data_IF_840520912057
#
_entry.id   IF_840520912057
#
_cell.length_a   1.000
_cell.length_b   1.000
_cell.length_c   1.000
_cell.angle_alpha   90.00
_cell.angle_beta   90.00
_cell.angle_gamma   90.00
#
_symmetry.space_group_name_H-M   'P 1'
#
loop_
_entity.id
_entity.type
_entity.pdbx_description
1 polymer ?
#
# COMPACT_ATOMS: atom_id res chain seq x y z
N UNK A 1 -18.11 -43.90 -7.54
CA UNK A 1 -16.71 -45.18 -7.92
C UNK A 1 -15.57 -43.85 -8.17
N UNK A 2 -14.39 -43.14 -8.04
CA UNK A 2 -13.73 -42.47 -7.90
C UNK A 2 -12.75 -43.45 -8.37
N UNK A 3 -12.44 -42.56 -9.83
CA UNK A 3 -11.28 -42.78 -10.82
C UNK A 3 -10.48 -41.63 -10.69
N UNK A 4 -9.23 -41.13 -9.34
CA UNK A 4 -8.41 -40.87 -9.40
C UNK A 4 -7.47 -41.00 -10.42
N UNK A 5 -7.09 -39.95 -11.30
CA UNK A 5 -5.99 -40.41 -12.73
C UNK A 5 -4.75 -40.01 -11.55
N UNK A 6 -4.31 -41.62 -11.29
CA UNK A 6 -2.65 -41.90 -11.22
C UNK A 6 -2.12 -41.36 -11.80
N UNK A 7 -1.20 -40.40 -11.66
CA UNK A 7 -0.26 -39.31 -12.64
C UNK A 7 0.71 -40.13 -13.35
N UNK A 8 1.18 -39.50 -14.20
CA UNK A 8 2.39 -40.69 -14.85
C UNK A 8 3.62 -41.33 -13.88
N UNK A 9 3.54 -42.72 -13.71
CA UNK A 9 4.42 -43.33 -13.23
C UNK A 9 5.79 -42.99 -12.29
N UNK A 10 5.66 -41.73 -11.44
CA UNK A 10 6.59 -40.95 -11.65
C UNK A 10 7.83 -41.66 -10.07
N UNK A 11 8.39 -42.96 -11.04
CA UNK A 11 10.20 -43.29 -10.80
C UNK A 11 10.16 -43.63 -9.55
N UNK A 12 10.19 -44.77 -9.16
CA UNK A 12 10.97 -45.20 -8.20
C UNK A 12 12.52 -44.87 -8.18
N UNK A 13 13.00 -44.96 -9.28
CA UNK A 13 14.62 -44.30 -9.79
C UNK A 13 15.15 -43.23 -8.41
N UNK A 14 14.10 -42.15 -9.00
CA UNK A 14 14.35 -40.62 -8.20
C UNK A 14 14.47 -40.71 -6.93
N UNK A 15 13.38 -41.36 -6.55
CA UNK A 15 13.61 -41.50 -4.72
C UNK A 15 14.37 -42.41 -4.26
N UNK A 16 15.05 -43.47 -4.91
CA UNK A 16 15.90 -44.27 -4.47
C UNK A 16 17.06 -43.24 -4.57
N UNK A 17 17.26 -42.21 -5.66
CA UNK A 17 18.36 -41.24 -5.62
C UNK A 17 18.35 -40.44 -4.81
N UNK A 18 17.30 -39.55 -4.53
CA UNK A 18 16.77 -38.76 -3.23
C UNK A 18 17.00 -39.56 -1.93
N UNK A 19 17.15 -40.56 -1.36
CA UNK A 19 17.07 -41.86 -0.65
C UNK A 19 18.78 -41.51 -0.41
N UNK A 20 19.75 -41.69 -1.53
CA UNK A 20 21.22 -42.64 -1.48
C UNK A 20 21.87 -41.18 -1.20
N UNK A 21 21.64 -40.27 -1.35
CA UNK A 21 22.31 -38.91 -1.30
C UNK A 21 21.77 -38.33 -0.13
N UNK A 22 20.53 -38.56 0.65
CA UNK A 22 20.47 -38.08 2.07
C UNK A 22 21.55 -38.01 2.90
N UNK A 23 21.84 -37.54 4.16
CA UNK A 23 22.62 -37.32 5.00
C UNK A 23 21.83 -38.41 5.92
N UNK A 24 23.08 -39.03 6.10
CA UNK A 24 22.39 -40.19 7.54
C UNK A 24 21.53 -39.12 8.76
N UNK A 25 20.08 -40.16 8.90
CA UNK A 25 19.44 -39.70 9.82
C UNK A 25 18.20 -38.60 9.21
N UNK A 26 18.44 -38.32 8.07
CA UNK A 26 17.30 -37.45 7.52
C UNK A 26 15.71 -38.38 7.69
N UNK A 27 14.78 -37.40 7.31
CA UNK A 27 13.18 -37.71 8.11
C UNK A 27 12.62 -37.24 6.95
N UNK A 28 12.66 -36.05 6.46
CA UNK A 28 11.81 -35.86 4.96
C UNK A 28 13.26 -34.87 3.98
N UNK A 29 12.55 -34.78 3.22
CA UNK A 29 13.41 -33.89 1.81
C UNK A 29 12.23 -33.34 0.91
N UNK A 30 11.97 -32.18 1.11
CA UNK A 30 11.36 -30.95 0.63
C UNK A 30 12.74 -30.69 -0.73
N UNK A 31 11.84 -30.97 -1.98
CA UNK A 31 13.07 -30.53 -3.44
C UNK A 31 12.12 -29.91 -4.34
N UNK A 32 12.77 -28.91 -4.87
CA UNK A 32 12.47 -28.06 -5.99
C UNK A 32 13.45 -28.00 -6.98
N UNK A 33 12.84 -28.31 -8.34
CA UNK A 33 13.51 -28.46 -9.70
C UNK A 33 12.72 -27.11 -10.11
N UNK A 34 13.30 -26.00 -11.03
CA UNK A 34 12.86 -25.00 -12.04
C UNK A 34 13.70 -25.39 -13.37
N UNK A 35 12.84 -25.71 -14.24
CA UNK A 35 13.62 -26.19 -15.77
C UNK A 35 12.73 -25.63 -16.76
N UNK A 36 14.09 -25.00 -17.74
CA UNK A 36 13.75 -25.17 -19.19
C UNK A 36 14.59 -25.52 -20.26
N UNK A 37 14.57 -25.45 -21.69
CA UNK A 37 15.50 -26.20 -22.30
C UNK A 37 16.82 -25.34 -22.48
N UNK A 38 16.76 -24.05 -21.53
CA UNK A 38 18.48 -23.75 -21.52
C UNK A 38 18.81 -23.57 -20.45
N UNK A 39 17.83 -23.53 -18.98
CA UNK A 39 18.37 -23.04 -18.16
C UNK A 39 17.63 -24.21 -17.14
N UNK A 40 18.44 -24.65 -16.00
CA UNK A 40 18.06 -25.32 -14.69
C UNK A 40 18.35 -24.72 -13.65
N UNK A 41 17.85 -25.05 -12.44
CA UNK A 41 17.87 -24.97 -11.14
C UNK A 41 17.58 -26.10 -10.26
N UNK A 42 18.14 -26.54 -8.97
CA UNK A 42 17.12 -27.57 -8.17
C UNK A 42 17.87 -27.08 -6.96
N UNK A 43 17.13 -27.38 -5.79
CA UNK A 43 17.41 -27.25 -4.04
C UNK A 43 17.03 -28.48 -3.77
N UNK A 44 17.89 -29.14 -2.52
CA UNK A 44 17.19 -30.09 -1.81
C UNK A 44 17.59 -29.77 -0.66
N UNK A 45 16.60 -29.60 0.24
CA UNK A 45 16.23 -29.47 1.54
C UNK A 45 15.77 -30.87 2.46
N UNK A 46 16.74 -31.45 3.30
CA UNK A 46 16.67 -32.44 4.52
C UNK A 46 16.74 -31.96 5.62
N UNK A 47 15.42 -32.58 6.30
CA UNK A 47 15.35 -32.77 7.39
C UNK A 47 15.79 -33.53 7.94
N UNK A 48 16.69 -32.87 9.40
CA UNK A 48 17.15 -34.09 11.06
C UNK A 48 16.55 -33.99 12.25
N UNK A 49 15.43 -34.19 12.60
CA UNK A 49 15.02 -33.58 13.11
C UNK A 49 14.38 -32.21 13.73
N UNK A 50 15.03 -31.61 14.58
CA UNK A 50 15.10 -30.11 14.12
C UNK A 50 16.35 -29.25 13.58
N UNK A 51 16.91 -30.06 12.57
CA UNK A 51 17.68 -29.31 11.91
C UNK A 51 17.35 -29.60 10.32
N UNK A 52 17.64 -28.02 9.14
CA UNK A 52 17.77 -28.55 8.50
C UNK A 52 19.23 -28.79 7.37
N UNK A 53 19.56 -28.99 6.48
CA UNK A 53 20.56 -29.28 5.66
C UNK A 53 20.41 -29.03 4.23
N UNK A 54 20.63 -28.07 3.24
CA UNK A 54 20.33 -27.35 2.33
C UNK A 54 21.50 -28.31 1.39
N UNK A 55 21.52 -28.70 0.15
CA UNK A 55 22.34 -28.75 -0.73
C UNK A 55 21.84 -28.70 -2.01
N UNK A 56 22.77 -28.71 -2.79
CA UNK A 56 22.13 -28.75 -4.82
C UNK A 56 22.30 -30.26 -5.25
N UNK A 57 21.07 -30.33 -5.58
CA UNK A 57 21.39 -32.05 -6.22
C UNK A 57 22.13 -32.22 -7.16
N UNK A 58 22.76 -33.69 -7.07
CA UNK A 58 23.60 -34.38 -8.04
C UNK A 58 23.45 -34.13 -9.34
N UNK A 59 24.12 -34.68 -10.49
CA UNK A 59 24.03 -34.48 -11.42
C UNK A 59 23.07 -35.87 -11.96
N UNK A 60 23.06 -36.96 -11.11
CA UNK A 60 22.35 -38.30 -11.58
C UNK A 60 20.74 -37.94 -10.76
N UNK A 61 20.91 -36.78 -9.72
CA UNK A 61 19.34 -36.52 -9.93
C UNK A 61 18.77 -35.48 -11.12
N UNK A 62 19.56 -34.90 -11.05
CA UNK A 62 19.38 -33.29 -12.18
C UNK A 62 18.88 -34.58 -13.41
N UNK A 63 19.90 -34.90 -13.90
CA UNK A 63 19.83 -35.76 -15.32
C UNK A 63 18.27 -36.65 -15.26
N UNK A 64 17.90 -37.44 -14.36
CA UNK A 64 16.30 -37.99 -13.90
C UNK A 64 15.58 -37.05 -13.99
N UNK A 65 15.36 -36.06 -13.18
CA UNK A 65 14.64 -34.79 -13.21
C UNK A 65 14.28 -34.07 -14.74
N UNK A 66 15.36 -34.09 -15.71
CA UNK A 66 15.62 -33.72 -17.13
C UNK A 66 14.45 -34.71 -17.91
N UNK A 67 14.70 -36.16 -17.83
CA UNK A 67 14.07 -37.12 -18.57
C UNK A 67 12.75 -36.77 -18.22
N UNK A 68 12.20 -37.14 -16.63
CA UNK A 68 11.07 -37.00 -16.49
C UNK A 68 10.45 -35.41 -17.37
N UNK A 69 11.08 -34.20 -16.88
CA UNK A 69 10.39 -33.16 -17.96
C UNK A 69 10.17 -33.51 -19.00
N UNK A 70 11.40 -34.40 -19.92
CA UNK A 70 10.78 -34.41 -21.35
C UNK A 70 9.94 -35.72 -21.91
N UNK A 71 9.80 -36.30 -20.81
CA UNK A 71 8.54 -37.48 -20.81
C UNK A 71 6.96 -36.50 -20.40
N UNK A 72 7.57 -35.63 -20.14
CA UNK A 72 5.84 -34.78 -19.29
C UNK A 72 5.69 -33.74 -20.70
N UNK A 73 6.31 -33.91 -21.81
CA UNK A 73 6.14 -32.92 -22.69
C UNK A 73 5.04 -33.34 -23.39
N UNK A 74 4.51 -34.16 -23.80
CA UNK A 74 3.18 -34.63 -24.34
C UNK A 74 1.45 -33.25 -23.79
N UNK A 75 1.39 -33.14 -24.44
CA UNK A 75 0.14 -32.10 -24.18
C UNK A 75 0.37 -30.96 -24.05
N UNK A 76 -0.18 -30.01 -22.67
CA UNK A 76 0.13 -28.68 -22.56
C UNK A 76 1.74 -28.16 -22.36
N UNK A 77 2.36 -29.29 -22.54
CA UNK A 77 4.03 -29.33 -22.70
C UNK A 77 4.41 -29.32 -21.57
N UNK A 78 5.92 -29.47 -21.32
CA UNK A 78 6.72 -29.85 -19.93
C UNK A 78 6.34 -28.98 -18.80
N UNK A 79 6.60 -29.13 -17.83
CA UNK A 79 6.14 -28.83 -16.41
C UNK A 79 7.74 -27.27 -16.40
N UNK A 80 7.13 -26.07 -15.76
CA UNK A 80 8.36 -25.50 -15.41
C UNK A 80 8.92 -25.64 -14.07
N UNK A 81 8.42 -26.07 -13.08
CA UNK A 81 8.54 -26.24 -11.70
C UNK A 81 8.08 -27.98 -11.45
N UNK A 82 8.79 -28.59 -10.96
CA UNK A 82 8.34 -29.92 -9.62
C UNK A 82 8.92 -29.19 -8.50
N UNK A 83 7.83 -29.66 -7.60
CA UNK A 83 7.85 -29.52 -6.18
C UNK A 83 7.75 -31.09 -5.88
N UNK A 84 8.70 -31.96 -4.63
CA UNK A 84 8.65 -32.98 -4.16
C UNK A 84 8.97 -32.94 -2.48
N UNK A 85 8.20 -33.86 -2.28
CA UNK A 85 8.32 -34.10 -1.08
C UNK A 85 8.27 -35.59 -0.98
N UNK A 86 9.35 -35.85 -0.26
CA UNK A 86 9.37 -37.61 0.40
C UNK A 86 10.14 -37.27 1.76
N UNK A 87 9.33 -38.83 2.21
CA UNK A 87 9.51 -38.94 3.66
C UNK A 87 10.75 -40.27 3.78
N UNK A 88 11.16 -40.57 4.85
CA UNK A 88 12.09 -41.83 5.13
C UNK A 88 11.19 -43.05 5.36
N UNK A 89 9.77 -42.94 5.30
CA UNK A 89 9.03 -43.71 4.93
C UNK A 89 8.31 -44.19 3.70
N UNK A 90 9.13 -43.29 3.00
CA UNK A 90 8.96 -43.28 1.84
C UNK A 90 7.11 -42.93 0.83
N UNK A 91 6.93 -42.27 1.47
CA UNK A 91 5.45 -41.28 1.07
C UNK A 91 6.34 -40.25 0.17
N UNK A 92 5.66 -40.24 -0.74
CA UNK A 92 6.21 -39.21 -2.42
C UNK A 92 4.87 -38.22 -2.58
N UNK A 93 5.00 -37.24 -2.40
CA UNK A 93 3.99 -36.00 -3.02
C UNK A 93 5.02 -35.45 -3.90
N UNK A 94 4.16 -35.34 -5.46
CA UNK A 94 4.65 -34.53 -5.99
C UNK A 94 3.78 -33.69 -6.92
N UNK A 95 4.50 -32.59 -7.08
CA UNK A 95 3.49 -31.39 -7.76
C UNK A 95 4.13 -30.57 -8.99
N UNK A 96 3.20 -30.58 -9.96
CA UNK A 96 4.07 -30.41 -11.44
C UNK A 96 3.14 -28.44 -11.18
N UNK A 97 3.96 -27.66 -11.48
CA UNK A 97 3.82 -26.04 -11.77
C UNK A 97 4.29 -25.58 -12.60
N UNK A 98 2.71 -25.39 -13.92
CA UNK A 98 3.13 -24.83 -15.00
C UNK A 98 3.20 -23.38 -15.64
N UNK A 99 3.19 -22.68 -14.33
CA UNK A 99 2.91 -21.22 -14.69
C UNK A 99 1.86 -20.75 -14.10
N UNK A 100 1.23 -21.35 -13.11
CA UNK A 100 -0.41 -20.62 -13.14
C UNK A 100 -0.09 -19.35 -11.99
N UNK A 101 0.74 -19.19 -11.42
CA UNK A 101 1.18 -18.40 -10.66
C UNK A 101 2.83 -17.70 -10.85
N UNK A 102 3.22 -16.72 -10.48
CA UNK A 102 4.60 -15.78 -10.86
C UNK A 102 5.22 -16.50 -10.07
N UNK A 103 6.50 -16.96 -10.09
CA UNK A 103 7.59 -18.22 -9.67
C UNK A 103 7.71 -16.97 -8.19
N UNK A 104 8.21 -18.18 -7.75
CA UNK A 104 9.74 -16.93 -6.24
C UNK A 104 10.74 -16.57 -6.76
N UNK A 105 10.99 -15.47 -6.36
CA UNK A 105 12.29 -15.24 -6.49
C UNK A 105 12.95 -16.65 -6.10
N UNK A 106 14.73 -16.37 -7.29
CA UNK A 106 15.27 -17.21 -7.32
C UNK A 106 14.96 -18.50 -7.78
N UNK A 107 13.61 -18.91 -8.43
CA UNK A 107 13.47 -19.72 -9.33
C UNK A 107 12.85 -19.25 -10.39
N UNK A 108 13.21 -17.98 -10.57
CA UNK A 108 12.14 -17.12 -11.95
C UNK A 108 13.50 -17.18 -12.89
N UNK A 109 13.53 -17.26 -14.07
CA UNK A 109 14.58 -17.32 -14.42
C UNK A 109 14.26 -16.37 -15.75
N UNK A 110 15.58 -15.87 -16.72
CA UNK A 110 15.36 -14.52 -17.24
C UNK A 110 14.28 -15.38 -18.62
N UNK A 111 13.53 -13.93 -19.26
CA UNK A 111 12.82 -13.86 -20.00
C UNK A 111 12.81 -14.81 -21.14
N UNK A 112 14.32 -14.92 -21.44
CA UNK A 112 14.87 -15.63 -22.63
C UNK A 112 14.89 -17.06 -22.74
N UNK A 113 15.11 -17.62 -21.32
CA UNK A 113 15.18 -19.05 -20.95
C UNK A 113 13.70 -19.77 -21.33
N UNK A 114 12.29 -18.92 -20.94
CA UNK A 114 10.73 -18.84 -21.08
C UNK A 114 10.67 -18.67 -22.53
N UNK A 115 11.06 -18.18 -23.13
CA UNK A 115 11.00 -17.49 -24.42
C UNK A 115 11.71 -19.09 -25.79
N UNK A 116 12.88 -19.18 -25.64
CA UNK A 116 13.18 -20.43 -25.98
C UNK A 116 12.68 -21.78 -25.61
N UNK A 117 12.29 -21.97 -24.40
CA UNK A 117 11.15 -22.92 -23.52
C UNK A 117 10.16 -23.05 -24.65
N UNK A 118 9.04 -21.85 -24.82
CA UNK A 118 7.76 -21.45 -25.85
C UNK A 118 8.07 -21.92 -27.28
N UNK A 119 9.47 -21.81 -27.37
CA UNK A 119 10.40 -21.79 -29.11
C UNK A 119 10.38 -23.41 -29.10
N UNK A 120 10.67 -24.16 -28.48
CA UNK A 120 11.04 -25.56 -28.38
C UNK A 120 9.25 -26.51 -27.88
N UNK A 121 8.70 -25.83 -26.93
CA UNK A 121 7.53 -26.39 -26.63
C UNK A 121 6.70 -25.58 -26.79
N UNK A 122 6.31 -25.53 -27.92
CA UNK A 122 5.40 -24.58 -28.03
C UNK A 122 3.45 -24.70 -27.56
N UNK A 123 3.33 -23.86 -26.98
CA UNK A 123 1.68 -23.18 -26.27
C UNK A 123 0.35 -22.25 -27.12
N UNK A 124 -1.17 -22.94 -27.34
CA UNK A 124 -1.98 -22.47 -27.33
C UNK A 124 -1.95 -20.89 -26.89
N UNK A 125 -2.05 -20.69 -25.81
CA UNK A 125 -1.90 -20.12 -24.25
C UNK A 125 -1.08 -20.21 -23.30
N UNK A 126 -0.08 -18.79 -22.67
CA UNK A 126 0.59 -19.00 -21.21
C UNK A 126 0.01 -18.15 -20.45
N UNK A 127 -0.16 -18.49 -19.09
CA UNK A 127 -0.87 -17.32 -18.12
C UNK A 127 0.35 -15.90 -18.39
N UNK A 128 -0.92 -15.06 -17.79
CA UNK A 128 -1.06 -13.77 -18.48
C UNK A 128 0.54 -13.05 -18.01
N UNK A 129 0.87 -13.37 -16.72
CA UNK A 129 2.25 -12.78 -16.28
C UNK A 129 2.87 -13.11 -16.69
N UNK A 130 3.32 -14.36 -17.43
CA UNK A 130 4.58 -15.32 -18.16
C UNK A 130 4.53 -14.63 -18.96
N UNK A 131 2.78 -14.66 -19.88
CA UNK A 131 3.50 -13.41 -21.47
C UNK A 131 3.94 -12.30 -21.04
N UNK A 132 3.11 -11.34 -20.10
CA UNK A 132 3.98 -10.39 -20.21
C UNK A 132 5.08 -10.23 -19.86
N UNK A 133 5.73 -10.67 -18.63
CA UNK A 133 6.92 -10.93 -18.35
C UNK A 133 7.81 -11.37 -19.82
N UNK A 134 7.46 -12.14 -20.71
CA UNK A 134 8.52 -12.37 -21.63
C UNK A 134 7.97 -12.13 -23.06
N UNK A 135 7.01 -10.89 -23.16
CA UNK A 135 6.94 -10.43 -24.21
C UNK A 135 5.75 -8.92 -24.33
N UNK A 136 6.39 -7.94 -22.59
CA UNK A 136 5.62 -7.11 -22.50
C UNK A 136 6.06 -5.77 -23.59
N UNK A 137 7.65 -5.83 -23.83
CA UNK A 137 8.41 -4.77 -24.48
C UNK A 137 8.38 -3.33 -24.29
N UNK A 138 7.96 -3.08 -22.96
CA UNK A 138 7.29 -1.79 -22.42
C UNK A 138 6.72 -0.94 -23.35
N UNK A 139 5.84 -1.78 -23.15
CA UNK A 139 4.79 -1.24 -24.21
C UNK A 139 3.40 -0.43 -23.20
N UNK A 140 3.75 -0.54 -22.24
CA UNK A 140 2.50 0.14 -21.18
C UNK A 140 3.58 1.04 -20.55
N UNK A 141 4.80 1.44 -20.92
CA UNK A 141 5.46 2.50 -20.04
C UNK A 141 5.20 3.87 -20.84
N UNK A 142 5.39 4.73 -19.84
CA UNK A 142 4.72 6.29 -20.56
C UNK A 142 5.59 7.03 -20.07
N UNK A 143 6.85 7.23 -20.58
CA UNK A 143 7.80 7.96 -19.58
C UNK A 143 7.17 9.26 -19.83
N UNK A 144 7.39 10.97 -18.97
CA UNK A 144 7.00 11.95 -18.93
C UNK A 144 7.40 12.21 -20.81
N UNK A 145 8.57 11.87 -21.54
CA UNK A 145 8.89 12.49 -22.82
C UNK A 145 7.52 11.66 -23.78
N UNK A 146 7.24 10.87 -23.53
CA UNK A 146 6.36 10.32 -24.01
C UNK A 146 4.90 10.75 -24.08
N UNK A 147 4.37 10.82 -22.25
CA UNK A 147 3.25 11.29 -21.85
C UNK A 147 2.66 12.73 -23.09
N UNK A 148 3.95 13.64 -23.04
CA UNK A 148 4.06 15.16 -23.35
C UNK A 148 4.05 15.03 -25.07
N UNK A 149 4.58 14.08 -25.59
CA UNK A 149 4.31 13.70 -27.39
C UNK A 149 3.30 13.05 -27.20
N UNK A 150 2.50 12.06 -26.70
CA UNK A 150 1.45 11.70 -26.82
C UNK A 150 0.51 12.74 -26.37
N UNK A 151 -0.11 13.35 -25.98
CA UNK A 151 -0.90 14.25 -25.35
C UNK A 151 -0.85 16.02 -26.58
N UNK A 152 0.57 16.08 -27.17
CA UNK A 152 0.47 16.66 -28.14
C UNK A 152 0.20 16.08 -29.49
N UNK A 153 -0.05 15.05 -29.76
CA UNK A 153 -0.50 14.05 -30.81
C UNK A 153 -2.11 14.08 -30.95
N UNK A 154 -2.11 13.56 -29.55
CA UNK A 154 -4.01 13.24 -29.54
C UNK A 154 -4.42 14.29 -29.34
N UNK A 155 -4.37 15.60 -29.13
CA UNK A 155 -4.92 17.19 -29.15
C UNK A 155 -4.77 17.41 -30.76
N UNK A 156 -4.27 17.09 -31.77
CA UNK A 156 -4.03 17.30 -32.97
C UNK A 156 -5.23 16.53 -33.69
N UNK A 157 -4.88 15.04 -33.19
CA UNK A 157 -5.66 14.16 -33.90
C UNK A 157 -6.85 14.00 -32.81
N UNK A 158 -7.69 15.04 -32.00
CA UNK A 158 -8.83 14.78 -31.80
C UNK A 158 -8.87 13.47 -30.84
N UNK A 159 -8.14 12.56 -30.38
CA UNK A 159 -8.23 11.83 -28.98
C UNK A 159 -8.49 12.52 -28.06
N UNK A 160 -9.60 11.94 -27.64
CA UNK A 160 -10.50 12.74 -25.94
C UNK A 160 -10.45 11.92 -25.04
N UNK A 161 -10.08 12.41 -23.95
CA UNK A 161 -10.54 11.22 -22.47
C UNK A 161 -11.74 10.90 -22.66
N UNK A 162 -12.12 9.22 -22.06
CA UNK A 162 -13.88 9.46 -21.94
C UNK A 162 -14.11 9.98 -20.48
N UNK A 163 -14.87 10.28 -20.34
CA UNK A 163 -15.53 10.67 -18.73
C UNK A 163 -15.96 9.28 -18.57
N UNK A 164 -15.52 9.38 -17.10
CA UNK A 164 -15.96 8.06 -15.97
C UNK A 164 -16.65 8.41 -15.01
N UNK A 165 -17.92 8.74 -15.38
CA UNK A 165 -19.25 9.84 -14.83
C UNK A 165 -19.57 8.24 -13.97
N UNK A 166 -20.04 8.51 -12.44
CA UNK A 166 -20.43 7.83 -11.68
C UNK A 166 -20.26 6.34 -11.50
N UNK A 167 -18.68 6.08 -12.34
CA UNK A 167 -17.93 4.53 -12.34
C UNK A 167 -17.26 4.89 -10.78
N UNK A 168 -17.03 5.97 -10.07
CA UNK A 168 -16.09 6.05 -8.90
C UNK A 168 -16.66 6.77 -7.84
N UNK A 169 -16.15 6.86 -6.86
CA UNK A 169 -16.50 8.19 -5.69
C UNK A 169 -15.82 9.17 -6.34
N UNK A 170 -16.20 10.47 -5.98
CA UNK A 170 -15.02 11.72 -5.70
C UNK A 170 -13.86 11.38 -5.63
N UNK A 171 -12.70 11.63 -5.97
CA UNK A 171 -11.41 11.68 -5.19
C UNK A 171 -11.34 11.84 -4.01
N UNK A 172 -11.90 12.72 -3.37
CA UNK A 172 -11.78 13.53 -2.36
C UNK A 172 -12.21 12.20 -0.86
N UNK A 173 -13.20 11.61 -1.57
CA UNK A 173 -14.25 10.76 -0.84
C UNK A 173 -13.68 8.97 -1.08
N UNK A 174 -12.87 9.02 -2.19
CA UNK A 174 -12.51 7.58 -2.39
C UNK A 174 -10.62 7.97 -1.86
N UNK A 175 -10.22 8.76 -1.84
CA UNK A 175 -8.69 8.99 -0.59
C UNK A 175 -9.57 8.68 0.79
N UNK A 176 -10.36 9.73 1.06
CA UNK A 176 -10.88 9.36 2.92
C UNK A 176 -11.30 7.79 2.75
N UNK A 177 -12.11 7.27 2.57
CA UNK A 177 -12.60 5.80 2.28
C UNK A 177 -11.39 4.82 2.41
N UNK A 178 -10.37 5.11 1.52
CA UNK A 178 -9.28 4.22 1.44
C UNK A 178 -8.76 4.67 2.66
N UNK A 179 -8.03 5.71 3.32
CA UNK A 179 -7.82 5.83 3.84
C UNK A 179 -7.97 5.42 5.37
N UNK A 180 -9.05 5.30 5.20
CA UNK A 180 -10.53 4.79 6.27
C UNK A 180 -10.38 3.13 6.52
N UNK A 181 -10.11 2.84 5.45
CA UNK A 181 -9.95 1.11 5.52
C UNK A 181 -8.27 0.83 5.63
N UNK A 182 -7.16 1.69 5.04
CA UNK A 182 -6.24 1.48 5.53
C UNK A 182 -5.87 1.32 6.69
N UNK A 183 -6.64 2.15 7.98
CA UNK A 183 -6.42 2.82 9.22
C UNK A 183 -6.85 1.32 9.86
N UNK A 184 -7.87 1.14 9.41
CA UNK A 184 -8.59 -0.02 10.41
C UNK A 184 -8.19 -1.53 9.71
N UNK A 185 -7.25 -1.49 8.91
CA UNK A 185 -6.48 -3.09 8.64
C UNK A 185 -5.30 -3.22 9.54
N UNK A 186 -4.40 -1.99 9.74
CA UNK A 186 -3.35 -1.69 10.26
C UNK A 186 -4.09 -2.20 11.83
N UNK A 187 -5.05 -1.34 12.01
CA UNK A 187 -5.54 -1.75 13.88
C UNK A 187 -5.94 -3.15 14.24
N UNK A 188 -6.22 -3.61 12.83
CA UNK A 188 -6.03 -4.99 13.03
C UNK A 188 -5.47 -6.22 13.19
N UNK A 189 -3.91 -5.32 13.13
CA UNK A 189 -2.63 -6.19 13.02
C UNK A 189 -2.76 -6.73 11.64
N UNK A 190 -3.44 -6.49 10.67
CA UNK A 190 -3.20 -7.72 9.29
C UNK A 190 -1.83 -7.04 8.77
N UNK A 191 -1.37 -7.54 8.21
CA UNK A 191 -0.25 -7.13 7.47
C UNK A 191 -0.68 -6.74 6.22
N UNK A 192 -1.51 -7.43 5.72
CA UNK A 192 -2.68 -7.68 4.29
C UNK A 192 -3.39 -6.09 3.92
N UNK A 193 -3.90 -5.98 3.06
CA UNK A 193 -4.87 -4.99 2.59
C UNK A 193 -4.76 -2.94 2.13
N UNK A 194 -5.07 -2.72 2.37
CA UNK A 194 -4.72 -1.43 1.72
C UNK A 194 -3.74 -0.28 2.98
N UNK A 195 -3.10 0.30 2.70
CA UNK A 195 -2.30 1.11 3.17
C UNK A 195 -2.00 2.82 2.66
N UNK A 196 -1.71 3.37 3.46
CA UNK A 196 -1.30 5.24 3.04
C UNK A 196 -0.06 5.28 3.05
N UNK A 197 0.53 5.68 2.48
CA UNK A 197 1.79 6.25 2.45
C UNK A 197 1.78 7.74 2.06
N UNK A 198 2.52 8.73 2.19
CA UNK A 198 2.81 10.08 1.86
C UNK A 198 2.34 10.36 0.63
N UNK A 199 0.99 10.88 0.03
CA UNK A 199 0.46 11.20 -0.84
C UNK A 199 0.45 10.10 -2.00
N UNK A 200 -0.14 8.60 -1.66
CA UNK A 200 -0.15 7.42 -1.94
C UNK A 200 -1.23 6.38 -1.40
N UNK A 201 -2.06 6.10 -2.00
CA UNK A 201 -2.53 4.34 -1.49
C UNK A 201 -2.35 3.71 -2.17
N UNK A 202 -2.09 2.31 -1.84
CA UNK A 202 -1.82 1.25 -1.94
C UNK A 202 -2.93 0.00 -1.50
N UNK A 203 -2.84 -0.75 -2.42
CA UNK A 203 -3.61 -2.13 -2.11
C UNK A 203 -3.31 -3.27 -2.69
N UNK A 204 -2.86 -4.01 -2.64
CA UNK A 204 -2.93 -5.84 -3.38
C UNK A 204 -3.94 -7.01 -2.73
N UNK A 205 -4.94 -6.99 -3.60
CA UNK A 205 -5.71 -8.33 -3.07
C UNK A 205 -4.90 -9.57 -3.26
N UNK A 206 -5.62 -10.34 -2.25
CA UNK A 206 -5.57 -11.74 -2.18
C UNK A 206 -5.02 -12.49 -3.68
N UNK A 207 -6.38 -12.00 -4.58
CA UNK A 207 -6.72 -12.87 -5.51
C UNK A 207 -5.62 -12.24 -6.53
N UNK A 208 -4.72 -11.39 -6.29
CA UNK A 208 -3.07 -10.71 -7.36
C UNK A 208 -3.38 -9.58 -8.04
N UNK A 209 -4.90 -8.93 -8.07
CA UNK A 209 -5.67 -7.99 -8.15
C UNK A 209 -4.82 -6.70 -7.46
N UNK A 210 -4.54 -5.07 -7.87
CA UNK A 210 -4.09 -4.32 -7.06
C UNK A 210 -4.05 -3.23 -7.41
N UNK A 211 -3.94 -1.62 -6.97
CA UNK A 211 -4.26 -0.64 -7.50
C UNK A 211 -3.13 0.28 -6.70
N UNK A 212 -2.97 1.15 -7.57
CA UNK A 212 -2.26 2.85 -6.46
C UNK A 212 -2.69 4.01 -7.00
N UNK A 213 -3.80 4.40 -5.70
CA UNK A 213 -3.74 6.22 -6.22
C UNK A 213 -2.68 6.85 -5.56
N UNK A 214 -2.51 7.60 -6.60
CA UNK A 214 -1.81 9.13 -6.61
C UNK A 214 -2.40 10.16 -6.08
N UNK A 215 -2.16 10.81 -4.70
CA UNK A 215 -2.69 12.06 -4.75
C UNK A 215 -1.54 13.18 -5.33
N UNK A 216 -2.02 14.29 -6.43
CA UNK A 216 -1.52 15.18 -6.84
C UNK A 216 -1.59 16.75 -6.69
N UNK A 217 -0.54 17.50 -6.64
CA UNK A 217 -0.82 18.89 -6.55
C UNK A 217 -1.69 19.32 -7.29
N UNK A 218 -2.70 20.53 -7.09
CA UNK A 218 -3.96 20.87 -7.61
C UNK A 218 -5.30 19.93 -7.79
N UNK A 219 -5.06 19.12 -6.21
CA UNK A 219 -6.72 18.12 -6.43
C UNK A 219 -6.65 17.33 -7.33
N UNK A 220 -5.66 17.08 -7.98
CA UNK A 220 -5.38 15.68 -9.08
C UNK A 220 -5.49 14.93 -8.55
N UNK A 221 -5.56 13.42 -9.03
CA UNK A 221 -4.73 12.21 -8.77
C UNK A 221 -4.87 11.30 -10.01
N UNK A 222 -4.32 10.34 -9.82
CA UNK A 222 -4.02 8.83 -10.71
C UNK A 222 -4.59 7.48 -10.29
N UNK A 223 -5.55 6.81 -10.59
CA UNK A 223 -5.87 5.55 -10.04
C UNK A 223 -5.25 4.55 -10.81
N UNK A 224 -4.64 3.70 -11.24
CA UNK A 224 -3.89 2.80 -11.72
C UNK A 224 -3.56 1.63 -11.37
N UNK A 225 -3.50 0.44 -11.99
CA UNK A 225 -3.58 -1.31 -11.87
C UNK A 225 -4.00 -1.99 -12.37
N UNK A 226 -3.77 -3.11 -12.05
CA UNK A 226 -3.92 -4.30 -12.94
C UNK A 226 -5.10 -4.68 -12.06
N UNK A 227 -6.03 -5.99 -12.89
CA UNK A 227 -7.11 -7.10 -12.62
C UNK A 227 -6.06 -8.22 -12.81
N UNK A 228 -6.16 -9.56 -11.80
CA UNK A 228 -5.63 -10.51 -12.26
C UNK A 228 -6.11 -11.63 -13.37
N UNK A 229 -5.22 -11.64 -14.37
CA UNK A 229 -5.60 -12.40 -15.67
C UNK A 229 -6.65 -11.46 -16.15
N UNK A 230 -6.36 -10.27 -16.46
CA UNK A 230 -7.57 -9.26 -17.41
C UNK A 230 -7.70 -9.87 -18.71
N UNK A 231 -8.83 -9.92 -19.04
CA UNK A 231 -9.09 -10.46 -20.27
C UNK A 231 -8.41 -9.73 -21.47
N UNK A 232 -8.44 -8.22 -21.08
CA UNK A 232 -7.86 -7.84 -22.68
C UNK A 232 -5.93 -7.64 -22.57
N UNK A 233 -5.67 -8.03 -21.79
CA UNK A 233 -4.29 -8.75 -21.53
C UNK A 233 -4.07 -9.89 -22.07
N UNK A 234 -4.93 -10.53 -21.42
CA UNK A 234 -4.79 -11.97 -22.13
C UNK A 234 -5.27 -12.04 -23.47
N UNK A 235 -6.13 -11.53 -24.10
CA UNK A 235 -6.14 -11.32 -25.94
C UNK A 235 -5.17 -10.72 -26.48
N UNK A 236 -4.82 -9.52 -25.86
CA UNK A 236 -3.76 -8.90 -26.20
C UNK A 236 -1.77 -9.70 -25.92
N UNK A 237 -2.18 -10.90 -25.13
CA UNK A 237 -0.68 -11.62 -25.38
C UNK A 237 -0.29 -12.87 -25.80
N UNK A 238 -1.85 -13.47 -25.92
CA UNK A 238 -1.89 -15.08 -26.21
C UNK A 238 -2.60 -14.93 -27.52
N UNK A 239 -3.44 -14.10 -28.14
CA UNK A 239 -4.30 -14.38 -29.29
C UNK A 239 -3.74 -13.11 -30.46
N UNK A 240 -2.65 -12.03 -30.02
CA UNK A 240 -2.45 -11.41 -30.53
C UNK A 240 -3.24 -9.67 -31.25
N UNK A 241 -4.21 -9.58 -29.87
CA UNK A 241 -5.31 -8.76 -30.47
C UNK A 241 -4.41 -7.40 -29.77
N UNK A 242 -5.04 -6.15 -30.18
CA UNK A 242 -4.36 -5.23 -30.07
C UNK A 242 -4.02 -4.71 -28.57
N UNK A 243 -2.87 -3.96 -28.06
CA UNK A 243 -2.95 -3.90 -26.77
C UNK A 243 -3.84 -2.44 -26.62
N UNK A 244 -4.28 -2.76 -24.86
CA UNK A 244 -5.27 -1.60 -24.76
C UNK A 244 -4.73 0.17 -24.62
N UNK A 245 -4.96 1.04 -25.45
CA UNK A 245 -4.36 2.19 -25.31
C UNK A 245 -5.05 2.76 -24.16
N UNK A 246 -4.68 2.65 -22.58
CA UNK A 246 -5.13 3.04 -21.42
C UNK A 246 -5.09 4.38 -21.60
N UNK A 247 -3.96 5.07 -22.07
CA UNK A 247 -3.58 6.71 -21.85
C UNK A 247 -3.91 7.34 -23.28
N UNK A 248 -4.93 7.24 -23.98
CA UNK A 248 -5.79 7.65 -25.02
C UNK A 248 -6.44 8.42 -24.51
N UNK A 249 -6.08 10.13 -24.82
CA UNK A 249 -6.28 11.13 -24.49
C UNK A 249 -6.32 12.12 -22.97
N UNK A 250 -5.12 10.94 -22.58
CA UNK A 250 -4.63 11.52 -20.80
C UNK A 250 -3.46 12.57 -20.82
N UNK A 251 -3.52 13.70 -19.86
CA UNK A 251 -2.67 14.89 -19.99
C UNK A 251 -1.17 14.06 -20.04
N UNK A 252 -0.40 14.90 -20.24
CA UNK A 252 1.30 14.88 -20.21
C UNK A 252 1.65 14.51 -18.46
N UNK A 253 1.05 15.09 -17.61
CA UNK A 253 1.45 14.31 -16.50
C UNK A 253 0.93 13.19 -15.82
N UNK A 254 0.33 12.50 -16.74
CA UNK A 254 -0.36 11.26 -16.19
C UNK A 254 1.05 10.37 -17.19
N UNK A 255 2.21 10.20 -15.82
CA UNK A 255 3.05 9.65 -16.19
C UNK A 255 4.05 8.48 -15.54
N UNK A 256 5.05 7.83 -16.35
CA UNK A 256 5.39 6.37 -15.23
C UNK A 256 5.46 7.15 -13.55
N UNK A 257 5.94 8.00 -13.25
CA UNK A 257 5.77 8.04 -11.95
C UNK A 257 4.87 8.59 -10.79
N UNK A 258 3.61 8.58 -11.54
CA UNK A 258 2.53 8.83 -11.07
C UNK A 258 1.29 7.16 -11.77
N UNK A 259 2.24 6.47 -11.62
CA UNK A 259 1.29 5.19 -11.92
C UNK A 259 1.66 3.96 -11.46
N UNK A 260 1.39 2.94 -11.05
CA UNK A 260 1.32 1.87 -11.05
C UNK A 260 2.13 0.93 -11.40
N UNK A 261 3.15 0.30 -10.58
CA UNK A 261 4.71 -0.65 -11.13
C UNK A 261 4.27 -1.30 -12.00
N UNK A 262 3.09 -2.19 -12.09
CA UNK A 262 2.55 -2.45 -13.45
C UNK A 262 2.72 -2.09 -15.04
N UNK A 263 2.54 -1.01 -14.84
CA UNK A 263 3.19 -0.73 -16.20
C UNK A 263 4.45 -0.80 -16.59
N UNK A 264 5.68 -0.89 -15.68
CA UNK A 264 6.73 -1.46 -16.27
C UNK A 264 6.47 -3.25 -16.53
N UNK A 265 6.13 -3.71 -16.11
CA UNK A 265 5.74 -5.00 -16.08
C UNK A 265 5.08 -5.55 -17.49
N UNK A 266 3.90 -4.63 -17.85
CA UNK A 266 3.02 -4.94 -18.57
C UNK A 266 1.81 -5.91 -18.10
N UNK A 267 1.39 -5.52 -17.11
CA UNK A 267 0.58 -5.85 -16.64
C UNK A 267 -0.89 -5.18 -16.35
N UNK A 268 -0.35 -3.83 -16.39
CA UNK A 268 -1.51 -2.80 -15.89
C UNK A 268 -2.61 -2.79 -17.33
N UNK A 269 -3.63 -2.92 -16.33
CA UNK A 269 -4.86 -3.40 -16.79
C UNK A 269 -5.81 -1.77 -16.79
N UNK A 270 -5.98 -1.49 -15.94
CA UNK A 270 -6.63 0.22 -16.23
C UNK A 270 -6.06 1.42 -15.58
N UNK A 271 -5.85 2.29 -16.17
CA UNK A 271 -5.58 3.83 -15.71
C UNK A 271 -6.93 4.66 -15.62
N UNK A 272 -7.09 5.48 -14.57
CA UNK A 272 -7.98 6.72 -14.68
C UNK A 272 -7.27 8.14 -13.91
N UNK A 273 -7.69 8.95 -14.24
CA UNK A 273 -6.98 9.98 -13.83
C UNK A 273 -8.12 11.20 -13.39
N UNK A 274 -8.38 11.82 -12.43
CA UNK A 274 -8.77 13.11 -11.52
C UNK A 274 -8.51 13.89 -11.96
N UNK A 275 -9.50 15.18 -12.71
CA UNK A 275 -9.21 16.95 -12.95
C UNK A 275 -10.09 16.97 -12.97
N UNK A 276 -10.26 18.60 -12.48
CA UNK A 276 -11.57 19.30 -12.20
C UNK A 276 -12.49 18.64 -12.08
N UNK A 277 -12.27 17.78 -10.92
CA UNK A 277 -14.17 17.22 -10.08
C UNK A 277 -14.19 16.32 -10.52
N UNK A 278 -13.33 15.50 -11.87
CA UNK A 278 -14.16 14.50 -12.89
C UNK A 278 -13.10 13.48 -12.97
N UNK A 279 -13.50 11.84 -12.77
CA UNK A 279 -12.75 11.30 -13.31
C UNK A 279 -12.81 10.89 -14.61
N UNK A 280 -11.61 10.53 -15.54
CA UNK A 280 -11.40 10.23 -16.73
C UNK A 280 -10.70 9.23 -17.31
N UNK A 281 -10.34 8.60 -18.44
CA UNK A 281 -10.02 7.34 -18.71
C UNK A 281 -9.78 7.16 -20.27
N UNK A 282 -9.02 6.34 -20.54
CA UNK A 282 -8.71 6.06 -22.41
C UNK A 282 -9.17 5.33 -22.14
N UNK A 283 -9.10 3.93 -22.88
CA UNK A 283 -9.60 2.54 -23.25
C UNK A 283 -8.97 1.42 -22.05
N UNK A 284 -9.81 2.44 -20.82
CA UNK A 284 -9.11 1.22 -19.06
C UNK A 284 -10.73 0.71 -19.53
N UNK A 285 -11.17 -0.58 -18.88
CA UNK A 285 -12.47 -1.61 -18.60
C UNK A 285 -13.08 -0.22 -17.48
N UNK A 286 -14.86 -0.62 -17.38
CA UNK A 286 -15.21 -0.31 -16.04
C UNK A 286 -14.66 -0.32 -15.04
N UNK A 287 -15.30 0.83 -13.97
CA UNK A 287 -15.02 0.04 -12.41
C UNK A 287 -14.85 -0.60 -11.93
N UNK A 288 -16.51 -1.45 -12.39
CA UNK A 288 -17.37 -2.56 -11.97
C UNK A 288 -16.13 -4.17 -12.45
N UNK A 289 -15.46 -3.95 -13.72
CA UNK A 289 -14.78 -4.76 -14.13
C UNK A 289 -13.49 -4.57 -13.19
N UNK A 290 -13.02 -3.63 -12.86
CA UNK A 290 -11.98 -3.79 -11.90
C UNK A 290 -12.24 -3.71 -10.61
N UNK A 291 -12.94 -4.06 -10.53
CA UNK A 291 -13.43 -4.33 -8.91
C UNK A 291 -12.86 -5.15 -7.93
N UNK A 292 -12.08 -6.38 -8.24
CA UNK A 292 -11.63 -7.21 -7.66
C UNK A 292 -10.12 -6.64 -7.80
N UNK A 293 -9.80 -5.64 -8.41
CA UNK A 293 -7.78 -4.94 -8.29
C UNK A 293 -8.31 -3.93 -6.64
N UNK A 294 -9.71 -3.43 -6.65
CA UNK A 294 -10.05 -2.11 -5.38
C UNK A 294 -10.21 -2.08 -4.08
N UNK A 295 -9.63 -1.88 -3.14
CA UNK A 295 -10.57 -1.93 -1.87
C UNK A 295 -11.61 -1.66 -1.94
N UNK A 296 -12.78 -1.78 -0.95
CA UNK A 296 -14.36 -1.80 -0.79
C UNK A 296 -14.63 -0.28 -0.38
N UNK A 297 -13.94 0.80 -1.55
CA UNK A 297 -14.29 2.13 -1.59
C UNK A 297 -15.48 2.84 -2.01
N UNK A 298 -16.40 1.67 -2.44
CA UNK A 298 -17.34 2.99 -3.36
C UNK A 298 -18.54 3.33 -2.72
N UNK A 299 -18.46 3.04 -1.85
CA UNK A 299 -19.80 3.67 -0.64
C UNK A 299 -19.71 3.95 0.55
N UNK A 300 -20.03 4.57 1.47
CA UNK A 300 -19.23 4.83 2.65
C UNK A 300 -19.85 3.91 3.68
N UNK A 301 -20.86 3.37 3.21
CA UNK A 301 -21.53 2.06 3.45
C UNK A 301 -21.04 0.67 3.65
N UNK A 302 -20.46 0.32 2.26
CA UNK A 302 -19.62 -0.85 2.05
C UNK A 302 -18.51 -0.59 3.19
N UNK A 303 -17.95 0.46 3.10
CA UNK A 303 -16.43 0.63 3.41
C UNK A 303 -16.32 0.32 5.20
N UNK A 304 -17.79 1.32 5.91
CA UNK A 304 -17.96 1.09 6.94
C UNK A 304 -18.04 -0.91 7.34
N UNK A 305 -19.03 -1.39 6.67
CA UNK A 305 -19.43 -2.68 6.83
C UNK A 305 -18.24 -3.61 6.93
N UNK A 306 -17.14 -3.08 6.02
CA UNK A 306 -15.56 -3.72 5.91
C UNK A 306 -15.22 -3.43 7.43
N UNK A 307 -15.02 -2.01 7.63
CA UNK A 307 -14.17 -1.94 9.11
C UNK A 307 -14.67 -2.70 10.22
N UNK A 308 -16.35 -2.60 10.28
CA UNK A 308 -16.84 -3.48 11.45
C UNK A 308 -16.76 -5.07 11.11
N UNK A 309 -16.75 -5.55 10.36
CA UNK A 309 -16.42 -6.96 9.96
C UNK A 309 -14.85 -7.06 9.90
N UNK A 310 -13.98 -6.38 9.94
CA UNK A 310 -12.07 -6.45 10.71
C UNK A 310 -12.21 -6.51 12.23
N UNK A 311 -13.17 -5.27 12.91
CA UNK A 311 -12.81 -4.82 14.15
C UNK A 311 -13.68 -6.45 15.09
N UNK A 312 -14.56 -7.50 14.34
CA UNK A 312 -15.35 -8.18 15.13
C UNK A 312 -14.61 -9.68 15.50
N UNK A 313 -14.22 -9.58 16.49
CA UNK A 313 -13.70 -10.40 17.63
C UNK A 313 -15.01 -10.76 18.52
N UNK A 314 -15.64 -9.90 18.60
CA UNK A 314 -17.35 -9.44 19.82
C UNK A 314 -18.39 -9.43 19.28
N UNK A 315 -18.62 -9.09 18.02
CA UNK A 315 -19.72 -8.95 17.66
C UNK A 315 -20.22 -7.72 16.25
N UNK A 316 -19.96 -8.09 14.70
CA UNK A 316 -20.24 -7.13 14.03
C UNK A 316 -21.59 -6.13 14.02
N UNK A 317 -22.77 -6.43 14.49
CA UNK A 317 -23.74 -5.17 15.00
C UNK A 317 -23.46 -4.50 15.95
N UNK A 318 -22.52 -4.48 16.73
CA UNK A 318 -22.40 -3.05 17.95
C UNK A 318 -21.22 -2.82 16.97
N UNK A 319 -20.31 -2.72 16.09
CA UNK A 319 -19.44 -2.18 15.64
C UNK A 319 -19.95 -1.59 14.43
N UNK A 320 -20.64 -1.50 13.94
CA UNK A 320 -21.29 -1.19 12.95
C UNK A 320 -21.53 0.48 12.68
N UNK A 321 -22.45 0.59 13.84
CA UNK A 321 -22.74 2.57 14.12
C UNK A 321 -21.00 3.31 14.22
N UNK A 322 -19.93 2.51 15.21
CA UNK A 322 -18.81 3.74 15.40
C UNK A 322 -18.28 3.30 14.00
N UNK A 323 -17.92 2.15 13.37
CA UNK A 323 -18.02 2.48 11.66
C UNK A 323 -18.18 3.47 10.70
N UNK A 324 -19.41 3.69 10.69
CA UNK A 324 -20.41 4.45 10.04
C UNK A 324 -19.35 6.12 10.59
N UNK A 325 -19.44 6.26 11.69
CA UNK A 325 -18.96 7.45 12.27
C UNK A 325 -17.47 7.82 11.67
N UNK A 326 -16.85 6.31 11.75
CA UNK A 326 -15.50 7.20 11.27
C UNK A 326 -15.25 6.74 10.04
N UNK A 327 -16.03 6.74 9.14
CA UNK A 327 -16.21 6.49 7.58
C UNK A 327 -16.57 8.06 7.23
N UNK A 328 -17.49 8.44 7.96
CA UNK A 328 -18.03 9.78 7.63
C UNK A 328 -17.32 11.00 8.17
N UNK A 329 -16.79 10.72 9.65
CA UNK A 329 -15.58 11.74 9.72
C UNK A 329 -14.26 11.89 8.62
N UNK A 330 -14.14 10.84 8.35
CA UNK A 330 -12.65 10.75 7.20
C UNK A 330 -13.38 11.44 5.85
N UNK A 331 -14.14 10.94 5.62
CA UNK A 331 -14.80 11.57 4.56
C UNK A 331 -15.10 13.41 4.64
N UNK A 332 -15.17 13.82 5.85
CA UNK A 332 -15.37 15.08 5.73
C UNK A 332 -13.85 16.12 6.30
N UNK A 333 -13.18 14.97 6.11
CA UNK A 333 -11.08 15.57 6.33
C UNK A 333 -10.59 15.67 7.56
N UNK A 334 -11.25 15.02 8.79
CA UNK A 334 -10.78 15.41 9.52
C UNK A 334 -11.71 14.24 10.52
N UNK A 335 -10.51 13.22 10.81
CA UNK A 335 -10.62 11.83 12.08
C UNK A 335 -10.09 12.04 13.30
N UNK A 336 -10.72 12.66 14.42
CA UNK A 336 -10.99 12.20 15.89
C UNK A 336 -10.14 11.31 16.11
N UNK A 337 -9.19 10.98 17.14
CA UNK A 337 -8.60 9.89 17.65
C UNK A 337 -10.04 8.77 18.21
N UNK A 338 -11.07 9.79 19.08
CA UNK A 338 -11.75 8.69 19.16
C UNK A 338 -12.67 7.87 18.82
N UNK A 339 -12.77 8.10 17.47
CA UNK A 339 -13.59 7.79 15.86
C UNK A 339 -12.66 6.11 15.75
N UNK A 340 -11.51 6.67 16.29
CA UNK A 340 -10.54 4.76 16.23
C UNK A 340 -10.64 4.00 17.02
N UNK A 341 -10.51 5.25 18.68
CA UNK A 341 -10.83 4.48 19.80
C UNK A 341 -12.41 3.68 20.07
N UNK A 342 -13.60 4.06 18.95
CA UNK A 342 -14.92 4.05 19.64
C UNK A 342 -14.93 2.36 18.36
N UNK A 343 -14.23 2.08 17.11
CA UNK A 343 -14.15 1.20 17.05
C UNK A 343 -13.42 -0.18 16.99
N UNK A 344 -11.98 0.05 17.49
CA UNK A 344 -11.26 -0.95 17.67
C UNK A 344 -10.48 -1.35 19.32
N UNK A 345 -10.97 -0.06 20.46
CA UNK A 345 -10.91 0.08 21.52
C UNK A 345 -9.46 0.27 21.79
N UNK A 346 -8.72 0.63 23.19
CA UNK A 346 -7.80 1.38 23.72
C UNK A 346 -6.24 0.68 23.65
N UNK A 347 -6.18 -0.19 23.22
CA UNK A 347 -5.13 -1.24 23.37
C UNK A 347 -4.26 -1.32 21.90
N UNK A 348 -2.65 -0.29 22.35
CA UNK A 348 -1.38 -0.29 21.28
C UNK A 348 -1.31 -0.23 20.18
N UNK A 349 -2.78 -0.88 19.22
CA UNK A 349 -2.23 -0.99 17.44
C UNK A 349 -2.95 0.64 17.12
N UNK A 350 -3.53 1.36 17.58
CA UNK A 350 -4.06 3.07 17.60
C UNK A 350 -2.96 3.81 16.97
N UNK A 351 -2.12 4.07 17.03
CA UNK A 351 -0.56 4.95 16.69
C UNK A 351 -0.54 4.10 15.49
N UNK A 352 -0.44 3.16 15.17
CA UNK A 352 0.06 2.97 13.66
C UNK A 352 -1.33 3.27 12.33
N UNK A 353 -2.45 2.85 13.11
CA UNK A 353 -3.89 3.18 12.43
C UNK A 353 -4.17 4.76 12.50
N UNK A 354 -3.60 5.34 13.61
CA UNK A 354 -3.75 7.10 13.19
C UNK A 354 -2.84 7.42 12.26
N UNK A 355 -1.49 6.57 11.74
CA UNK A 355 -0.66 7.42 11.38
C UNK A 355 -0.91 7.28 9.79
N UNK A 356 -1.78 5.93 9.45
CA UNK A 356 -2.17 6.14 8.19
C UNK A 356 -3.39 6.98 7.91
N UNK A 357 -3.81 7.57 8.39
CA UNK A 357 -4.77 8.59 8.89
C UNK A 357 -4.44 9.85 7.97
N UNK A 358 -2.79 9.95 9.29
CA UNK A 358 -1.88 11.28 9.04
C UNK A 358 -1.55 11.48 7.76
N UNK A 359 -0.72 10.33 7.11
CA UNK A 359 -0.24 10.13 6.08
C UNK A 359 -1.14 10.38 5.04
N UNK A 360 -2.47 10.03 5.29
CA UNK A 360 -3.38 10.98 4.42
C UNK A 360 -4.12 12.18 3.97
N UNK A 361 -3.74 12.96 5.14
CA UNK A 361 -3.75 14.39 5.40
C UNK A 361 -5.03 14.29 6.18
N UNK A 362 -5.43 13.27 6.80
CA UNK A 362 -7.20 13.26 7.74
C UNK A 362 -6.90 13.87 9.23
N UNK A 363 -5.78 13.82 9.84
CA UNK A 363 -5.36 14.42 10.85
C UNK A 363 -4.84 15.35 11.02
N UNK A 364 -5.74 16.71 11.37
CA UNK A 364 -4.85 17.57 11.10
C UNK A 364 -3.83 17.88 12.39
N UNK A 365 -2.44 18.41 11.85
CA UNK A 365 -1.50 18.61 13.02
C UNK A 365 -1.41 19.27 13.74
N UNK A 366 -2.00 18.61 15.47
CA UNK A 366 -2.11 18.82 16.42
C UNK A 366 -0.38 18.97 17.04
N UNK A 367 -0.03 20.15 17.42
CA UNK A 367 1.08 19.88 17.86
C UNK A 367 0.96 19.59 18.61
N UNK A 368 1.99 18.49 19.17
CA UNK A 368 2.24 18.08 20.35
C UNK A 368 1.76 19.33 21.55
N UNK A 369 1.39 18.84 22.92
CA UNK A 369 1.39 19.81 23.54
C UNK A 369 2.58 20.33 24.32
N UNK A 370 2.97 21.72 24.31
CA UNK A 370 4.14 21.88 24.76
C UNK A 370 4.30 21.84 26.20
N UNK A 371 5.05 21.42 26.91
CA UNK A 371 5.19 21.07 28.19
C UNK A 371 5.61 22.56 28.86
N UNK A 372 5.38 22.53 29.85
CA UNK A 372 4.94 23.84 30.96
C UNK A 372 6.07 24.36 31.24
N UNK A 373 7.12 23.43 31.11
CA UNK A 373 9.18 23.92 31.09
C UNK A 373 9.53 24.17 29.99
N UNK A 374 9.37 23.23 29.03
CA UNK A 374 9.06 24.40 27.37
C UNK A 374 9.07 25.79 27.26
N UNK A 375 7.75 26.22 27.48
CA UNK A 375 6.69 27.13 27.85
C UNK A 375 7.93 28.39 28.30
N UNK A 376 7.83 27.70 29.84
CA UNK A 376 8.68 28.92 30.56
C UNK A 376 9.97 29.33 29.80
N UNK A 377 10.87 28.18 29.25
CA UNK A 377 12.26 28.75 29.22
C UNK A 377 12.16 29.31 27.60
N UNK A 378 11.18 29.34 26.24
CA UNK A 378 10.79 30.45 25.32
C UNK A 378 11.04 31.10 26.19
N UNK A 379 9.43 31.33 27.14
CA UNK A 379 9.28 33.15 26.92
C UNK A 379 10.43 33.68 27.52
N UNK A 380 11.34 32.93 28.53
CA UNK A 380 12.67 33.41 29.22
C UNK A 380 13.26 33.98 28.00
N UNK A 381 14.02 32.55 26.95
CA UNK A 381 14.58 33.12 26.26
C UNK A 381 14.29 34.20 25.61
N UNK A 382 13.24 34.58 25.20
CA UNK A 382 12.52 35.73 24.07
C UNK A 382 12.07 36.96 24.76
N UNK A 383 12.30 36.79 26.50
CA UNK A 383 12.90 37.63 27.06
C UNK A 383 14.10 38.36 27.12
N UNK A 384 14.71 37.33 27.37
CA UNK A 384 16.70 38.07 27.18
C UNK A 384 17.17 37.96 26.30
N UNK A 385 16.30 37.68 24.94
CA UNK A 385 17.53 37.77 23.42
C UNK A 385 16.83 39.45 23.29
N UNK A 386 15.76 39.45 24.29
CA UNK A 386 15.10 40.85 23.17
C UNK A 386 15.52 42.15 24.63
N UNK A 387 16.04 41.59 24.98
CA UNK A 387 16.83 42.59 26.14
C UNK A 387 15.57 43.50 26.95
N UNK A 388 14.64 43.00 27.22
CA UNK A 388 13.13 43.20 27.41
C UNK A 388 13.97 44.13 29.02
N UNK A 389 13.06 44.81 30.13
CA UNK A 389 13.11 45.40 31.03
C UNK A 389 12.84 44.67 31.92
N UNK A 390 13.21 43.76 32.86
CA UNK A 390 12.58 43.02 34.38
C UNK A 390 12.76 44.01 34.98
N UNK A 391 12.97 44.83 35.34
CA UNK A 391 12.94 46.08 36.79
C UNK A 391 11.32 45.22 37.40
N UNK A 392 11.51 44.99 38.90
CA UNK A 392 10.33 43.96 39.25
C UNK A 392 9.44 42.78 38.98
N UNK A 393 10.12 42.38 37.98
CA UNK A 393 9.98 41.00 37.56
C UNK A 393 10.82 40.12 37.01
N UNK A 394 11.23 38.88 38.20
CA UNK A 394 12.35 37.96 38.46
C UNK A 394 11.88 37.19 37.12
N UNK A 395 12.70 36.75 36.27
CA UNK A 395 12.55 35.72 35.26
C UNK A 395 12.64 34.09 35.80
N UNK A 396 12.95 34.01 36.80
CA UNK A 396 13.04 32.98 38.18
C UNK A 396 11.75 32.56 38.75
N UNK A 397 10.61 33.44 38.37
CA UNK A 397 9.36 33.03 39.12
C UNK A 397 8.35 33.01 37.91
N UNK A 398 8.99 32.87 37.18
CA UNK A 398 7.84 32.77 35.77
C UNK A 398 6.98 31.36 36.19
N UNK A 399 5.62 31.61 36.39
CA UNK A 399 5.06 30.25 35.78
C UNK A 399 3.78 30.28 34.65
N UNK A 400 3.94 29.22 33.95
CA UNK A 400 2.62 28.38 33.15
C UNK A 400 1.61 27.96 33.38
N UNK A 401 0.52 28.83 33.24
CA UNK A 401 -0.54 28.63 33.52
C UNK A 401 -1.45 27.62 31.84
N UNK A 402 -2.16 26.58 32.13
CA UNK A 402 -2.70 25.78 30.54
C UNK A 402 -4.04 26.43 30.33
N UNK A 403 -3.93 26.76 28.59
CA UNK A 403 -5.22 27.56 27.90
C UNK A 403 -5.08 26.86 27.44
N UNK A 404 -6.85 25.83 26.75
CA UNK A 404 -7.09 25.13 25.60
C UNK A 404 -5.92 24.85 24.30
N UNK A 405 -5.51 25.76 23.91
CA UNK A 405 -4.22 25.64 22.73
C UNK A 405 -2.82 26.02 23.03
N UNK A 406 -2.63 26.09 24.02
CA UNK A 406 -1.26 27.01 24.66
C UNK A 406 -0.87 27.26 26.17
N UNK A 407 -0.16 27.66 26.20
CA UNK A 407 0.67 28.45 28.24
C UNK A 407 0.45 30.06 28.17
N UNK A 408 -0.21 30.72 29.37
CA UNK A 408 -0.33 31.77 29.40
C UNK A 408 0.79 31.84 30.41
N UNK A 409 1.96 32.29 30.30
CA UNK A 409 3.43 32.59 31.13
C UNK A 409 3.76 33.89 31.85
N UNK A 410 3.46 34.38 32.76
CA UNK A 410 3.54 35.69 33.72
C UNK A 410 4.58 35.29 34.95
N UNK A 411 4.69 36.49 36.02
CA UNK A 411 5.10 36.55 37.16
C UNK A 411 3.58 36.99 38.29
N UNK A 412 3.40 36.00 38.92
CA UNK A 412 2.27 36.03 40.33
C UNK A 412 2.48 37.31 40.76
N UNK A 413 1.47 38.00 40.99
CA UNK A 413 1.40 39.27 41.99
C UNK A 413 1.06 38.84 43.72
N UNK A 414 1.60 38.86 44.92
CA UNK A 414 1.23 38.99 45.76
C UNK A 414 -0.09 39.98 45.97
N UNK A 415 -0.95 39.84 47.10
CA UNK A 415 -2.21 40.19 46.85
C UNK A 415 -2.48 41.70 47.26
N UNK A 416 -1.10 42.80 47.47
CA UNK A 416 -1.39 43.87 47.71
C UNK A 416 -0.27 45.17 46.72
N UNK A 417 0.02 44.26 45.65
CA UNK A 417 0.73 45.13 44.54
C UNK A 417 -0.41 44.93 43.54
N UNK A 418 -0.11 46.43 42.70
CA UNK A 418 -0.71 47.00 41.29
C UNK A 418 -0.04 46.39 40.31
N UNK A 419 -0.39 45.60 39.25
CA UNK A 419 0.15 45.05 38.24
C UNK A 419 0.65 45.89 37.23
N UNK A 420 0.73 47.19 37.53
CA UNK A 420 1.23 48.53 36.56
C UNK A 420 2.60 47.92 35.84
N UNK A 421 2.33 47.93 34.40
CA UNK A 421 3.40 47.79 33.58
C UNK A 421 3.98 46.35 33.23
N UNK A 422 3.47 44.86 34.07
CA UNK A 422 4.44 43.93 33.70
C UNK A 422 3.27 43.10 32.35
N UNK A 423 4.53 42.69 31.40
CA UNK A 423 3.48 41.78 30.35
C UNK A 423 3.60 40.53 30.50
N UNK A 424 2.72 39.87 29.90
CA UNK A 424 1.85 38.59 29.69
C UNK A 424 2.41 38.05 28.69
N UNK A 425 2.89 36.89 28.70
CA UNK A 425 3.43 36.16 27.51
C UNK A 425 2.02 34.81 26.98
N UNK A 426 1.62 34.69 25.97
CA UNK A 426 0.58 33.53 25.53
C UNK A 426 1.56 32.89 24.58
N UNK A 427 1.98 31.53 24.53
CA UNK A 427 2.78 30.73 24.09
C UNK A 427 1.58 29.91 23.53
N UNK A 428 1.39 29.66 21.96
CA UNK A 428 0.48 27.85 21.50
C UNK A 428 1.64 27.24 21.23
N UNK A 429 0.87 26.21 21.34
CA UNK A 429 1.26 24.43 21.52
C UNK A 429 2.02 24.63 19.90
N UNK A 430 1.71 25.44 18.62
CA UNK A 430 2.43 25.54 17.65
C UNK A 430 3.88 26.42 17.39
N UNK A 431 4.47 26.86 19.06
CA UNK A 431 5.43 27.12 18.89
C UNK A 431 5.42 29.21 18.66
N UNK A 432 3.94 29.79 18.58
CA UNK A 432 3.88 30.97 18.12
C UNK A 432 4.07 31.90 19.73
N UNK A 433 4.34 32.64 19.57
CA UNK A 433 4.91 33.24 21.02
C UNK A 433 4.42 34.66 20.92
N UNK A 434 3.62 35.38 21.90
CA UNK A 434 2.68 36.58 21.41
C UNK A 434 2.68 38.08 22.72
N UNK A 435 3.22 38.81 22.90
CA UNK A 435 3.00 39.24 24.04
C UNK A 435 1.98 40.20 23.99
N UNK A 436 0.69 40.45 25.10
CA UNK A 436 -0.07 41.39 26.14
C UNK A 436 0.29 41.88 26.93
N UNK A 437 -0.11 43.16 26.94
CA UNK A 437 -0.55 44.31 27.99
C UNK A 437 -1.68 43.34 29.00
N UNK A 438 -1.08 43.77 30.19
CA UNK A 438 -1.89 43.35 31.32
C UNK A 438 -2.81 44.53 31.23
N UNK A 439 -3.54 45.40 30.66
CA UNK A 439 -4.43 46.05 30.40
C UNK A 439 -5.54 45.21 29.61
N UNK A 440 -5.42 43.95 28.63
CA UNK A 440 -5.93 43.48 28.25
C UNK A 440 -6.85 41.98 28.99
N UNK A 441 -8.32 41.65 28.91
CA UNK A 441 -8.50 40.64 29.99
C UNK A 441 -8.29 38.96 29.38
N UNK A 442 -7.15 37.86 30.17
CA UNK A 442 -6.90 37.46 29.85
C UNK A 442 -7.85 35.89 29.23
N UNK A 443 -9.13 36.17 29.21
CA UNK A 443 -9.76 35.51 28.56
C UNK A 443 -10.25 35.55 27.26
N UNK A 444 -10.45 37.11 27.13
CA UNK A 444 -10.69 37.46 25.40
C UNK A 444 -9.22 37.07 25.24
N UNK A 445 -7.86 37.58 25.38
CA UNK A 445 -6.89 37.19 24.68
C UNK A 445 -6.30 36.19 24.22
N UNK A 446 -6.70 34.70 24.81
CA UNK A 446 -7.28 33.58 24.69
C UNK A 446 -7.85 32.78 23.45
N UNK A 447 -9.20 33.49 23.52
CA UNK A 447 -10.08 33.17 22.47
C UNK A 447 -9.45 33.96 21.03
N UNK A 448 -8.86 34.85 21.03
CA UNK A 448 -8.29 35.47 20.05
C UNK A 448 -7.21 34.46 19.72
N UNK A 449 -6.56 33.98 20.04
CA UNK A 449 -5.33 33.47 19.96
C UNK A 449 -5.96 32.09 19.45
N UNK A 450 -6.51 31.46 20.38
CA UNK A 450 -7.58 30.05 19.83
C UNK A 450 -7.65 30.25 18.43
N UNK A 451 -8.75 31.33 18.29
CA UNK A 451 -9.12 31.40 16.65
C UNK A 451 -8.03 31.43 15.49
N UNK A 452 -6.86 32.18 15.75
CA UNK A 452 -5.60 32.97 15.05
C UNK A 452 -4.82 31.07 14.95
N UNK A 453 -4.81 30.48 16.37
CA UNK A 453 -4.14 28.95 15.73
C UNK A 453 -5.03 28.11 15.03
N UNK A 454 -6.05 28.13 15.18
CA UNK A 454 -7.48 26.85 14.53
C UNK A 454 -6.95 27.54 12.84
N UNK A 455 -6.85 28.93 13.17
CA UNK A 455 -7.08 29.61 10.97
C UNK A 455 -5.32 29.16 11.11
N UNK A 456 -4.20 29.11 11.69
CA UNK A 456 -2.95 28.54 10.89
C UNK A 456 -3.34 26.72 11.20
N UNK A 457 -3.81 26.12 11.60
CA UNK A 457 -4.01 24.47 11.64
C UNK A 457 -5.22 24.14 9.94
N UNK A 458 -6.01 25.11 9.56
CA UNK A 458 -6.69 24.56 8.67
C UNK A 458 -5.88 25.58 7.00
N UNK A 459 -5.12 26.30 6.87
CA UNK A 459 -4.44 26.75 6.09
C UNK A 459 -3.40 26.36 5.94
N UNK A 460 -2.77 24.85 6.16
CA UNK A 460 -2.54 24.04 5.41
C UNK A 460 -2.49 23.12 4.79
N UNK A 461 -3.83 23.23 4.39
CA UNK A 461 -4.68 21.96 2.97
C UNK A 461 -4.26 22.22 1.51
#
# INVERSE_FOLDING_TARGET
MADESRGPATDDALVRELARHGPTGWERVDAVFAMTVTTELGHLVYSLGDRVESMDPPEEIRARVRELRAAAASGAGPWWRMLLVLTNSGVLEVEYDYGEEPFPPGQLFAPEAYLADLAAFPRARVPVWLAAYTRHQDRQRRSPKQAAAQARSDRTGGVWARLAENQFPPFPLMWARWAALAAAFVAAGSEWGPRMLPWTGMFEGVARGGATLYALPGGRAVLSGGVWNAPALDAAYNEAAPMPNLYAGAPDWVADPVLNARAGSGLLSFCYWWEAGRWYRGESPSAQECAAALPGIWTGDTTAEIIAGIAADSGYGEKLPAAKALVTSAESGAVPVEALIDVFGTVGEIDEARYQLTSAGLVPPAPDPLPAEAAITRVRDYITGRGLDTTGYPLSQLVARRFSVGWMVYVPVSGEELAIGRAIFYLADDGVLEQSSSSIAPARYQADLERRFAARQGETG
#
